data_IF_424324152446
#
_entry.id   IF_424324152446
#
_cell.length_a   1.000
_cell.length_b   1.000
_cell.length_c   1.000
_cell.angle_alpha   90.00
_cell.angle_beta   90.00
_cell.angle_gamma   90.00
#
_symmetry.space_group_name_H-M   'P 1'
#
loop_
_entity.id
_entity.type
_entity.pdbx_description
1 polymer ?
#
# COMPACT_ATOMS: atom_id res chain seq x y z
N UNK A 1 -4.46 5.51 -25.89
CA UNK A 1 -4.11 4.90 -24.45
C UNK A 1 -5.12 5.09 -23.42
N UNK A 2 -6.32 5.58 -23.53
CA UNK A 2 -7.21 5.41 -22.84
C UNK A 2 -7.86 4.13 -22.57
N UNK A 3 -7.93 3.31 -24.05
CA UNK A 3 -9.00 2.03 -23.97
C UNK A 3 -7.85 1.21 -23.25
N UNK A 4 -6.75 1.13 -22.91
CA UNK A 4 -5.49 0.22 -22.41
C UNK A 4 -5.89 -0.24 -20.48
N UNK A 5 -6.03 1.48 -20.34
CA UNK A 5 -6.09 1.90 -18.67
C UNK A 5 -8.01 1.36 -18.18
N UNK A 6 -8.52 1.36 -19.11
CA UNK A 6 -10.02 0.87 -18.30
C UNK A 6 -9.85 -0.41 -17.87
N UNK A 7 -9.28 -1.78 -18.82
CA UNK A 7 -9.72 -2.89 -19.42
C UNK A 7 -8.76 -3.65 -18.64
N UNK A 8 -7.31 -3.14 -17.99
CA UNK A 8 -6.31 -3.40 -16.68
C UNK A 8 -7.14 -3.14 -15.82
N UNK A 9 -8.01 -1.99 -15.47
CA UNK A 9 -8.56 -1.72 -14.28
C UNK A 9 -9.72 -3.04 -13.88
N UNK A 10 -10.29 -3.54 -14.46
CA UNK A 10 -11.53 -4.22 -14.69
C UNK A 10 -11.11 -5.91 -14.24
N UNK A 11 -10.04 -6.12 -14.90
CA UNK A 11 -8.88 -7.56 -14.95
C UNK A 11 -8.44 -7.13 -13.02
N UNK A 12 -7.75 -6.53 -12.92
CA UNK A 12 -6.66 -6.34 -11.80
C UNK A 12 -8.10 -6.15 -10.62
N UNK A 13 -9.09 -5.97 -10.78
CA UNK A 13 -10.15 -5.90 -9.68
C UNK A 13 -10.18 -7.52 -9.33
N UNK A 14 -10.77 -8.04 -10.76
CA UNK A 14 -10.95 -9.67 -10.47
C UNK A 14 -9.87 -10.49 -9.93
N UNK A 15 -8.63 -10.12 -10.40
CA UNK A 15 -7.24 -10.34 -9.84
C UNK A 15 -7.25 -10.38 -8.11
N UNK A 16 -7.28 -8.86 -7.72
CA UNK A 16 -7.35 -8.63 -6.22
C UNK A 16 -8.10 -9.26 -5.40
N UNK A 17 -10.02 -9.83 -5.70
CA UNK A 17 -10.90 -10.40 -5.24
C UNK A 17 -10.39 -12.16 -5.18
N UNK A 18 -10.04 -12.58 -6.16
CA UNK A 18 -8.82 -14.12 -6.18
C UNK A 18 -8.18 -14.05 -5.04
N UNK A 19 -6.95 -12.89 -5.23
CA UNK A 19 -5.82 -13.13 -4.42
C UNK A 19 -7.05 -12.74 -2.69
N UNK A 20 -8.09 -11.90 -2.78
CA UNK A 20 -8.22 -11.96 -1.31
C UNK A 20 -8.58 -13.01 -1.06
N UNK A 21 -9.29 -13.74 -1.45
CA UNK A 21 -9.66 -15.27 -1.02
C UNK A 21 -8.85 -16.08 -0.73
N UNK A 22 -8.05 -16.77 -2.01
CA UNK A 22 -6.71 -17.29 -1.74
C UNK A 22 -5.85 -16.98 -0.34
N UNK A 23 -5.55 -15.29 -0.18
CA UNK A 23 -5.05 -15.62 1.05
C UNK A 23 -5.71 -15.26 2.14
N UNK A 24 -6.67 -14.94 1.96
CA UNK A 24 -7.68 -14.68 3.31
C UNK A 24 -7.82 -16.55 4.06
N UNK A 25 -8.00 -17.57 3.39
CA UNK A 25 -8.36 -19.03 3.31
C UNK A 25 -7.18 -19.29 4.01
N UNK A 26 -6.10 -19.43 3.42
CA UNK A 26 -4.31 -19.28 3.83
C UNK A 26 -4.67 -18.98 5.39
N UNK A 27 -4.38 -17.72 5.24
CA UNK A 27 -4.10 -16.83 6.94
C UNK A 27 -4.89 -17.84 7.94
N UNK A 28 -6.70 -18.01 7.52
CA UNK A 28 -7.44 -18.52 8.79
C UNK A 28 -6.83 -20.11 8.89
N UNK A 29 -6.38 -20.74 7.55
CA UNK A 29 -5.84 -22.14 8.33
C UNK A 29 -4.38 -22.06 9.16
N UNK A 30 -4.09 -21.23 8.38
CA UNK A 30 -2.74 -20.62 9.48
C UNK A 30 -2.85 -20.26 11.00
N UNK A 31 -3.85 -19.64 11.49
CA UNK A 31 -4.38 -18.94 12.45
C UNK A 31 -5.41 -20.42 13.33
N UNK A 32 -5.67 -21.02 13.03
CA UNK A 32 -6.64 -22.52 13.42
C UNK A 32 -5.83 -23.49 13.34
N UNK A 33 -4.81 -23.89 13.28
CA UNK A 33 -3.66 -24.61 12.65
C UNK A 33 -2.54 -24.72 14.09
N UNK A 34 -2.32 -25.44 14.60
CA UNK A 34 -1.45 -26.02 15.58
C UNK A 34 -0.03 -25.70 15.04
N UNK A 35 1.31 -25.31 16.04
CA UNK A 35 2.71 -24.57 15.38
C UNK A 35 2.75 -25.66 14.95
N UNK A 36 3.23 -27.03 15.36
CA UNK A 36 4.14 -27.95 14.61
C UNK A 36 3.51 -29.09 13.35
N UNK A 37 2.16 -28.10 12.97
CA UNK A 37 1.48 -29.01 11.91
C UNK A 37 2.14 -28.93 10.45
N UNK A 38 2.40 -30.36 10.02
CA UNK A 38 3.56 -30.33 8.63
C UNK A 38 3.15 -30.06 7.36
N UNK A 39 2.09 -29.58 7.27
CA UNK A 39 1.76 -29.18 5.97
C UNK A 39 1.43 -27.05 5.97
N UNK A 40 1.88 -26.16 7.66
CA UNK A 40 1.77 -24.85 7.70
C UNK A 40 2.82 -24.46 7.17
N UNK A 41 4.25 -25.00 6.87
CA UNK A 41 5.04 -24.68 6.11
C UNK A 41 4.86 -24.05 4.46
N UNK A 42 4.08 -25.02 3.73
CA UNK A 42 3.60 -25.30 2.53
C UNK A 42 1.91 -24.21 2.73
N UNK A 43 1.50 -23.42 3.47
CA UNK A 43 0.46 -23.05 3.88
C UNK A 43 1.36 -21.28 3.68
N UNK A 44 2.53 -21.29 4.28
CA UNK A 44 3.19 -20.45 4.63
C UNK A 44 3.43 -19.61 2.85
N UNK A 45 4.16 -20.72 2.09
CA UNK A 45 4.42 -20.73 1.06
C UNK A 45 3.53 -20.00 -0.30
N UNK A 46 2.29 -20.53 0.20
CA UNK A 46 1.18 -20.34 -0.61
C UNK A 46 0.69 -18.94 -0.60
N UNK A 47 0.62 -18.51 0.76
CA UNK A 47 0.28 -17.36 1.44
C UNK A 47 1.46 -15.90 0.66
N UNK A 48 2.83 -16.57 0.78
CA UNK A 48 3.77 -15.94 0.28
C UNK A 48 3.61 -15.32 -1.80
N UNK A 49 2.90 -16.37 -2.25
CA UNK A 49 2.96 -16.73 -3.62
C UNK A 49 1.38 -15.75 -3.88
N UNK A 50 0.94 -15.74 -3.17
CA UNK A 50 -0.91 -14.74 -3.33
C UNK A 50 -0.55 -13.43 -2.70
N UNK A 51 0.98 -13.01 -1.79
CA UNK A 51 1.13 -11.83 -1.87
C UNK A 51 1.79 -10.99 -2.79
N UNK A 52 3.02 -11.99 -3.49
CA UNK A 52 3.98 -11.53 -4.74
C UNK A 52 2.92 -10.89 -5.78
N UNK A 53 1.67 -12.05 -5.99
CA UNK A 53 0.93 -11.79 -7.06
C UNK A 53 0.09 -10.62 -6.86
N UNK A 54 -0.34 -9.89 -6.16
CA UNK A 54 -0.97 -9.13 -4.98
C UNK A 54 -0.21 -7.89 -5.82
N UNK A 55 1.08 -7.90 -5.42
CA UNK A 55 2.12 -6.75 -6.05
C UNK A 55 2.41 -6.52 -6.87
N UNK A 56 2.55 -7.55 -7.87
CA UNK A 56 2.33 -7.56 -9.10
C UNK A 56 0.97 -6.96 -10.05
N UNK A 57 0.02 -7.54 -9.27
CA UNK A 57 -1.27 -6.76 -9.74
C UNK A 57 -1.58 -5.33 -9.74
N UNK A 58 -1.12 -4.92 -8.50
CA UNK A 58 -0.70 -3.45 -8.37
C UNK A 58 0.09 -3.02 -8.95
N UNK A 59 1.41 -3.29 -9.53
CA UNK A 59 1.82 -2.34 -10.12
C UNK A 59 1.73 -2.36 -11.66
N UNK A 60 1.27 -3.51 -12.32
CA UNK A 60 0.12 -3.64 -13.52
C UNK A 60 -0.48 -2.00 -13.06
N UNK A 61 -1.31 -1.85 -11.84
CA UNK A 61 -2.35 -1.30 -11.93
C UNK A 61 -1.95 0.51 -11.75
N UNK A 62 -0.67 0.33 -10.85
CA UNK A 62 0.39 1.81 -11.15
C UNK A 62 0.68 2.26 -12.48
N UNK A 63 1.16 1.28 -13.64
CA UNK A 63 1.44 1.66 -15.07
C UNK A 63 0.14 2.20 -15.56
N UNK A 64 -1.06 1.52 -15.26
CA UNK A 64 -1.76 1.70 -16.42
C UNK A 64 -3.23 2.97 -16.22
N UNK A 65 -2.41 3.73 -14.45
CA UNK A 65 -3.49 4.71 -14.57
C UNK A 65 -2.59 5.91 -13.77
N UNK A 66 -3.44 6.92 -14.46
CA UNK A 66 -3.45 8.28 -13.42
C UNK A 66 -3.67 8.04 -12.21
N UNK A 67 -2.81 7.47 -11.14
CA UNK A 67 -2.65 7.93 -9.56
C UNK A 67 -3.58 8.97 -9.49
N UNK A 68 -4.54 9.58 -8.13
CA UNK A 68 -4.72 10.55 -7.81
C UNK A 68 -3.61 10.86 -6.85
N UNK A 69 -2.43 11.71 -7.26
CA UNK A 69 -1.39 12.23 -6.32
C UNK A 69 -1.99 13.38 -5.63
N UNK A 70 -1.96 12.70 -4.53
CA UNK A 70 -1.82 14.09 -3.15
C UNK A 70 -0.43 14.13 -2.98
N UNK A 71 -0.65 15.77 -3.70
CA UNK A 71 0.74 16.26 -3.19
C UNK A 71 0.27 17.30 -1.70
N UNK A 72 1.35 16.97 -1.27
CA UNK A 72 1.74 17.74 0.07
C UNK A 72 2.81 18.00 0.43
N UNK A 73 3.42 18.89 1.97
CA UNK A 73 4.64 18.95 2.21
C UNK A 73 4.79 17.51 2.79
N UNK A 74 6.35 17.13 2.78
CA UNK A 74 6.78 16.14 2.94
C UNK A 74 8.25 16.38 3.32
N UNK A 75 8.68 15.88 4.40
CA UNK A 75 9.75 15.68 4.83
C UNK A 75 10.10 14.65 4.49
N UNK A 76 11.52 14.50 3.98
CA UNK A 76 12.27 13.01 3.23
C UNK A 76 13.12 12.57 4.31
N UNK A 77 13.25 13.26 5.15
CA UNK A 77 13.96 12.40 6.34
C UNK A 77 12.84 11.86 7.65
N UNK A 78 11.77 12.04 8.10
CA UNK A 78 10.90 11.28 8.33
C UNK A 78 10.34 10.45 7.66
N UNK A 79 10.19 10.59 6.32
CA UNK A 79 9.82 8.87 5.25
C UNK A 79 11.12 8.04 5.80
N UNK A 80 12.23 8.39 4.64
CA UNK A 80 13.67 7.66 5.01
C UNK A 80 13.50 7.05 6.66
N UNK A 81 12.97 7.62 7.86
CA UNK A 81 13.74 6.90 9.05
C UNK A 81 12.07 5.97 9.35
N UNK A 82 10.88 6.27 8.82
CA UNK A 82 9.76 5.46 8.99
C UNK A 82 10.03 4.15 7.86
N UNK A 83 10.96 4.48 6.89
CA UNK A 83 11.28 3.02 6.16
C UNK A 83 12.19 2.14 6.46
N UNK A 84 12.77 2.70 7.83
CA UNK A 84 14.09 1.44 8.20
C UNK A 84 13.53 0.27 8.30
N UNK A 85 12.61 -0.16 9.10
CA UNK A 85 12.50 -2.20 9.53
C UNK A 85 11.95 -2.50 8.01
N UNK A 86 11.56 -1.34 6.83
CA UNK A 86 11.46 -2.39 6.08
C UNK A 86 12.53 -2.48 4.94
N UNK A 87 13.23 -1.25 4.80
CA UNK A 87 14.86 -1.18 4.19
C UNK A 87 15.01 -2.65 4.30
N UNK A 88 15.88 -2.50 5.80
CA UNK A 88 16.29 -3.93 6.53
C UNK A 88 16.05 -5.31 5.99
N UNK A 89 14.74 -5.20 5.99
CA UNK A 89 14.15 -7.05 5.76
C UNK A 89 14.25 -6.71 3.94
N UNK A 90 14.10 -5.80 3.30
CA UNK A 90 14.68 -6.29 2.04
C UNK A 90 16.27 -6.27 1.54
N UNK A 91 16.58 -5.62 2.45
CA UNK A 91 18.42 -6.14 1.53
C UNK A 91 19.01 -7.07 2.63
N UNK A 92 18.52 -7.29 3.82
CA UNK A 92 18.66 -8.67 4.41
C UNK A 92 19.82 -8.70 5.15
N UNK A 93 20.76 -9.07 5.80
CA UNK A 93 21.56 -8.91 6.71
C UNK A 93 22.82 -9.25 5.96
N UNK A 94 22.91 -9.35 4.84
CA UNK A 94 24.66 -8.88 4.09
C UNK A 94 24.79 -7.56 3.43
N UNK A 95 23.37 -6.82 3.60
CA UNK A 95 23.68 -5.20 3.32
C UNK A 95 23.85 -4.24 4.50
N UNK A 96 24.77 -3.47 4.03
CA UNK A 96 24.58 -2.54 5.61
C UNK A 96 24.15 -0.92 5.14
N UNK A 97 22.70 -0.71 5.82
CA UNK A 97 22.51 0.66 5.50
C UNK A 97 23.37 1.53 6.20
N UNK A 98 23.74 2.69 5.70
CA UNK A 98 23.96 3.62 6.37
C UNK A 98 23.38 5.17 5.54
N UNK A 99 22.81 6.01 6.84
CA UNK A 99 22.17 6.92 6.77
C UNK A 99 22.90 8.78 6.76
N UNK A 100 22.69 9.50 6.03
CA UNK A 100 23.32 11.15 6.33
C UNK A 100 22.64 11.41 6.23
N UNK A 101 21.83 11.92 7.39
CA UNK A 101 20.24 13.03 7.26
C UNK A 101 20.93 14.05 7.50
N UNK A 102 20.28 15.26 6.40
CA UNK A 102 20.68 17.04 6.83
C UNK A 102 19.61 17.10 7.80
N UNK A 103 19.50 17.78 9.18
CA UNK A 103 18.94 17.88 10.36
C UNK A 103 18.34 19.00 9.82
N UNK A 104 18.19 20.11 8.49
CA UNK A 104 18.13 21.08 8.56
C UNK A 104 17.28 20.88 7.49
N UNK A 105 16.67 20.08 6.71
CA UNK A 105 16.29 19.61 5.61
C UNK A 105 14.94 20.42 5.16
N UNK A 106 14.88 20.66 3.89
CA UNK A 106 13.71 21.52 3.13
C UNK A 106 12.49 20.89 3.40
N UNK A 107 11.52 20.67 3.15
CA UNK A 107 10.16 20.29 2.90
C UNK A 107 10.22 19.94 1.08
N UNK A 108 9.62 19.11 0.56
CA UNK A 108 9.39 19.06 -0.78
C UNK A 108 7.49 19.48 -0.87
N UNK A 109 7.39 19.29 -2.04
CA UNK A 109 5.57 18.94 -2.16
C UNK A 109 5.75 17.44 -3.35
N UNK A 110 5.16 16.54 -2.70
CA UNK A 110 4.90 15.33 -3.13
C UNK A 110 4.07 14.43 -2.63
N UNK A 111 3.72 13.31 -3.19
CA UNK A 111 3.25 12.32 -2.41
C UNK A 111 4.02 11.50 -1.62
N UNK A 112 3.35 11.05 -0.48
CA UNK A 112 4.13 10.64 0.38
C UNK A 112 4.65 8.83 0.27
N UNK A 113 3.49 8.38 -0.53
CA UNK A 113 3.22 7.30 -1.29
C UNK A 113 4.44 6.89 -2.45
N UNK A 114 4.10 7.51 -3.45
CA UNK A 114 5.20 8.08 -4.48
C UNK A 114 6.35 7.96 -4.08
N UNK A 115 6.88 9.17 -3.42
CA UNK A 115 8.27 8.86 -2.54
C UNK A 115 8.58 7.64 -2.21
N UNK A 116 8.14 7.36 -1.43
CA UNK A 116 8.51 5.48 -0.39
C UNK A 116 8.92 4.63 -1.81
N UNK A 117 7.79 4.68 -2.80
CA UNK A 117 7.78 3.82 -3.97
C UNK A 117 9.27 3.92 -5.11
N UNK A 118 9.78 5.26 -4.62
CA UNK A 118 11.00 5.61 -5.43
C UNK A 118 12.18 5.11 -4.41
N UNK A 119 11.79 5.34 -3.37
CA UNK A 119 13.23 4.51 -2.27
C UNK A 119 13.02 3.21 -2.29
N UNK A 120 11.93 2.42 -2.40
CA UNK A 120 12.30 0.71 -2.25
C UNK A 120 12.57 0.39 -3.55
N UNK A 121 12.17 0.75 -5.00
CA UNK A 121 12.60 0.29 -6.49
C UNK A 121 14.28 0.74 -6.20
N UNK A 122 14.45 2.00 -5.49
CA UNK A 122 16.02 2.36 -5.99
C UNK A 122 16.69 1.27 -5.11
N UNK A 123 16.41 1.13 -3.53
CA UNK A 123 16.76 -0.07 -2.38
C UNK A 123 16.42 -1.52 -3.43
N UNK A 124 15.68 -1.50 -3.96
CA UNK A 124 15.66 -3.15 -4.55
C UNK A 124 16.61 -3.57 -6.14
N UNK A 125 16.87 -2.33 -6.89
CA UNK A 125 17.90 -2.26 -7.79
C UNK A 125 19.73 -2.15 -6.98
N UNK A 126 19.42 -1.80 -5.69
CA UNK A 126 20.64 -1.85 -5.27
C UNK A 126 21.07 -3.31 -4.64
N UNK A 127 20.21 -3.72 -3.81
CA UNK A 127 20.32 -4.90 -3.58
C UNK A 127 20.60 -6.08 -4.59
N UNK A 128 20.01 -5.85 -5.64
CA UNK A 128 19.91 -6.60 -6.64
C UNK A 128 21.34 -6.58 -7.36
N UNK A 129 22.39 -4.88 -6.96
CA UNK A 129 23.56 -4.94 -7.51
C UNK A 129 24.20 -5.66 -6.73
N UNK A 130 24.00 -5.92 -5.68
CA UNK A 130 25.39 -6.38 -4.11
C UNK A 130 25.11 -7.96 -3.95
N UNK A 131 24.65 -8.86 -4.80
CA UNK A 131 24.66 -10.13 -4.89
C UNK A 131 25.84 -10.98 -3.38
N UNK A 132 27.02 -10.51 -3.13
CA UNK A 132 27.91 -10.63 -1.98
C UNK A 132 27.78 -9.98 -1.24
N UNK A 133 26.84 -8.80 -0.62
CA UNK A 133 26.87 -8.03 0.20
C UNK A 133 27.14 -6.68 -0.17
N UNK A 134 27.19 -5.55 0.90
CA UNK A 134 27.64 -4.05 -0.05
C UNK A 134 27.31 -3.39 1.44
N UNK A 135 27.53 -2.10 0.81
CA UNK A 135 27.23 -0.54 1.63
C UNK A 135 25.52 0.11 0.77
N UNK A 136 24.62 0.39 1.30
CA UNK A 136 23.58 1.01 1.10
C UNK A 136 23.65 2.20 1.62
N UNK A 137 24.18 3.64 1.04
CA UNK A 137 24.38 4.92 1.76
C UNK A 137 23.51 5.78 1.27
N UNK A 138 22.49 6.26 2.34
CA UNK A 138 21.04 6.77 1.81
C UNK A 138 21.52 8.24 2.47
N UNK A 139 21.32 9.50 1.21
CA UNK A 139 21.93 10.80 1.93
C UNK A 139 20.74 12.18 1.54
N UNK A 140 20.72 12.52 2.70
CA UNK A 140 19.71 14.00 2.23
C UNK A 140 20.34 15.29 2.70
N UNK A 141 20.20 16.12 1.18
CA UNK A 141 20.87 17.51 1.61
C UNK A 141 20.27 18.77 0.94
N UNK A 142 20.19 19.88 1.54
CA UNK A 142 19.88 21.54 0.93
C UNK A 142 20.72 21.36 -0.09
N UNK A 143 20.56 21.73 -0.95
CA UNK A 143 21.75 22.46 -2.38
C UNK A 143 21.62 23.75 -1.94
N UNK A 144 22.82 24.03 -2.44
CA UNK A 144 23.39 25.69 -1.28
C UNK A 144 22.99 26.44 -2.33
N UNK A 145 23.02 26.80 -3.78
CA UNK A 145 22.66 27.46 -4.94
C UNK A 145 21.30 27.41 -5.60
N UNK A 146 20.61 26.43 -4.87
CA UNK A 146 19.25 26.35 -5.37
C UNK A 146 18.24 26.16 -4.31
N UNK A 147 16.72 26.26 -4.53
CA UNK A 147 15.91 25.52 -4.04
C UNK A 147 15.72 24.48 -4.18
N UNK A 148 16.50 23.66 -3.64
CA UNK A 148 16.44 21.97 -4.15
C UNK A 148 16.85 21.36 -2.93
N UNK A 149 15.84 20.21 -2.90
CA UNK A 149 16.43 19.48 -1.63
C UNK A 149 17.15 17.92 -3.07
N UNK A 150 18.08 17.33 -2.57
CA UNK A 150 19.05 15.90 -2.78
C UNK A 150 18.33 14.93 -1.79
N UNK A 151 17.85 13.78 -2.86
CA UNK A 151 18.32 12.65 -1.95
C UNK A 151 19.36 12.20 -2.90
N UNK A 152 19.88 11.27 -2.24
CA UNK A 152 20.91 10.44 -3.11
C UNK A 152 20.88 8.92 -2.19
N UNK A 153 21.20 8.24 -3.44
CA UNK A 153 21.11 6.65 -3.00
C UNK A 153 22.27 6.20 -3.47
N UNK A 154 23.23 5.73 -2.79
CA UNK A 154 24.62 4.82 -3.30
C UNK A 154 24.97 3.70 -3.01
N UNK A 155 25.37 2.52 -3.86
CA UNK A 155 24.97 1.43 -3.55
C UNK A 155 27.06 1.36 -3.67
N UNK A 156 27.67 0.03 -3.33
CA UNK A 156 28.88 -0.49 -3.69
C UNK A 156 28.82 -1.45 -4.53
N UNK A 157 27.90 -2.15 -5.01
CA UNK A 157 27.31 -3.20 -6.30
C UNK A 157 28.57 -3.07 -7.52
N UNK A 158 28.14 -3.81 -8.09
CA UNK A 158 28.74 -3.96 -9.47
C UNK A 158 28.59 -2.95 -10.62
N UNK A 159 28.30 -1.89 -10.09
CA UNK A 159 27.77 -0.73 -11.30
C UNK A 159 26.81 -1.22 -12.51
N UNK A 160 26.95 0.03 -12.90
CA UNK A 160 25.75 0.01 -14.64
C UNK A 160 26.81 0.31 -15.65
N UNK A 161 27.22 -0.24 -16.96
CA UNK A 161 27.59 0.30 -17.86
C UNK A 161 26.91 1.02 -18.91
N UNK A 162 27.78 1.69 -19.61
CA UNK A 162 27.38 3.28 -20.79
C UNK A 162 26.43 2.75 -21.12
N UNK A 163 26.22 1.51 -22.07
CA UNK A 163 25.16 1.25 -23.11
C UNK A 163 23.86 1.19 -22.23
N UNK A 164 23.96 0.54 -21.24
CA UNK A 164 23.06 -0.12 -20.23
C UNK A 164 22.30 1.45 -19.67
N UNK A 165 23.13 2.57 -19.11
CA UNK A 165 22.67 3.41 -18.36
C UNK A 165 22.35 4.70 -19.33
N UNK A 166 22.12 4.40 -20.59
CA UNK A 166 21.25 5.34 -21.55
C UNK A 166 20.03 5.14 -21.72
N UNK A 167 19.86 3.39 -21.51
CA UNK A 167 18.45 3.28 -21.59
C UNK A 167 17.59 2.44 -20.26
N UNK A 168 18.26 2.94 -19.06
CA UNK A 168 17.74 2.67 -17.65
C UNK A 168 16.27 3.01 -17.24
N UNK A 169 16.04 4.17 -17.70
CA UNK A 169 14.82 4.43 -17.55
C UNK A 169 13.27 4.34 -18.82
N UNK A 170 14.09 3.63 -19.65
CA UNK A 170 12.83 2.48 -20.60
C UNK A 170 12.09 1.69 -20.06
N UNK A 171 10.94 1.65 -20.37
CA UNK A 171 9.79 1.08 -19.80
C UNK A 171 9.92 -0.56 -20.29
N UNK A 172 10.04 -1.64 -19.47
CA UNK A 172 10.58 -2.95 -19.70
C UNK A 172 12.35 -3.39 -20.18
N UNK A 173 12.47 -2.76 -19.52
CA UNK A 173 14.45 -2.47 -20.51
C UNK A 173 14.86 -3.34 -18.97
N UNK A 174 15.73 -4.52 -19.06
CA UNK A 174 16.68 -5.23 -18.18
C UNK A 174 17.40 -5.75 -19.12
N UNK A 175 18.82 -5.57 -18.12
CA UNK A 175 19.77 -6.66 -18.62
C UNK A 175 19.90 -8.01 -17.67
N UNK A 176 18.78 -8.25 -17.47
CA UNK A 176 18.92 -9.17 -16.11
C UNK A 176 17.70 -10.47 -17.08
N UNK A 177 18.16 -11.21 -18.02
CA UNK A 177 18.00 -12.80 -19.05
C UNK A 177 16.85 -13.39 -17.78
N UNK A 178 15.69 -13.80 -18.15
CA UNK A 178 15.10 -14.49 -16.80
C UNK A 178 14.60 -14.39 -15.33
N UNK A 179 15.13 -12.90 -15.18
CA UNK A 179 14.59 -12.35 -13.98
C UNK A 179 13.04 -12.23 -13.57
N UNK A 180 12.72 -12.51 -12.12
CA UNK A 180 11.66 -11.89 -11.80
C UNK A 180 10.95 -10.44 -11.60
N UNK A 181 11.98 -9.75 -12.13
CA UNK A 181 12.04 -7.79 -12.21
C UNK A 181 10.99 -7.56 -13.59
N UNK A 182 9.97 -7.18 -13.81
CA UNK A 182 9.66 -6.31 -14.67
C UNK A 182 10.15 -5.19 -15.71
N UNK A 183 11.35 -4.76 -15.31
CA UNK A 183 12.00 -3.91 -15.73
C UNK A 183 11.36 -2.42 -15.69
N UNK A 184 10.21 -2.18 -15.15
CA UNK A 184 9.83 -1.33 -14.48
C UNK A 184 10.23 -0.57 -13.65
N UNK A 185 10.68 -1.03 -13.01
CA UNK A 185 11.15 0.05 -11.64
C UNK A 185 11.61 1.15 -11.42
N UNK A 186 12.86 1.40 -12.22
CA UNK A 186 13.16 3.01 -12.78
C UNK A 186 12.89 3.39 -13.90
N UNK A 187 11.62 2.93 -14.76
CA UNK A 187 10.51 3.95 -15.57
C UNK A 187 9.72 4.46 -14.74
N UNK A 188 9.02 3.71 -13.12
CA UNK A 188 8.30 4.10 -12.25
C UNK A 188 9.06 5.66 -11.42
N UNK A 189 10.78 5.25 -11.42
CA UNK A 189 11.05 6.42 -10.28
C UNK A 189 11.09 7.89 -11.23
N UNK A 190 12.01 7.62 -12.80
CA UNK A 190 12.09 8.26 -13.62
C UNK A 190 10.36 9.58 -13.58
N UNK A 191 9.31 8.42 -13.99
CA UNK A 191 8.49 9.34 -14.14
C UNK A 191 7.64 9.97 -12.71
N UNK A 192 7.95 9.25 -11.19
CA UNK A 192 7.38 9.83 -10.36
C UNK A 192 8.35 11.42 -10.13
N UNK A 193 9.44 10.94 -9.78
CA UNK A 193 10.51 12.44 -9.84
C UNK A 193 10.04 13.49 -11.29
N UNK A 194 9.67 13.29 -12.53
CA UNK A 194 9.38 14.15 -13.71
C UNK A 194 8.29 14.94 -12.98
N UNK A 195 7.30 14.00 -12.65
CA UNK A 195 5.73 14.52 -12.61
C UNK A 195 5.93 14.95 -10.62
N UNK A 196 6.56 15.69 -9.98
CA UNK A 196 6.57 16.39 -8.97
C UNK A 196 7.82 17.47 -9.23
N UNK A 197 8.35 17.42 -10.73
CA UNK A 197 8.66 18.80 -10.74
C UNK A 197 10.60 18.61 -10.49
N UNK A 198 10.62 17.30 -10.29
CA UNK A 198 12.05 16.72 -10.00
C UNK A 198 13.49 16.40 -11.08
N UNK A 199 14.30 16.19 -10.65
CA UNK A 199 15.12 15.74 -11.73
C UNK A 199 16.06 14.19 -11.04
N UNK A 200 16.60 13.55 -12.15
CA UNK A 200 16.96 12.31 -11.78
C UNK A 200 18.57 12.32 -12.31
N UNK A 201 19.61 11.97 -11.67
CA UNK A 201 21.11 12.22 -12.53
C UNK A 201 21.36 10.59 -12.03
N UNK A 202 22.37 10.02 -12.88
CA UNK A 202 22.68 8.68 -12.50
C UNK A 202 24.33 8.63 -12.54
N UNK A 203 25.23 8.21 -11.73
CA UNK A 203 26.35 8.35 -11.69
C UNK A 203 26.77 6.75 -11.89
N UNK A 204 27.11 5.89 -12.46
CA UNK A 204 27.99 4.65 -12.20
C UNK A 204 28.80 4.45 -12.62
N UNK A 205 30.09 3.19 -12.81
CA UNK A 205 30.58 2.88 -13.40
C UNK A 205 30.99 1.16 -13.13
N UNK A 206 31.31 0.40 -13.93
CA UNK A 206 31.27 -1.16 -13.52
C UNK A 206 32.40 -1.70 -12.44
N UNK A 207 31.76 -1.96 -11.34
CA UNK A 207 32.74 -2.30 -10.52
C UNK A 207 33.06 -1.38 -8.95
N UNK A 208 32.32 -0.20 -9.41
CA UNK A 208 32.52 1.08 -8.94
C UNK A 208 30.89 1.16 -8.24
N UNK A 209 30.12 0.43 -8.28
CA UNK A 209 28.41 1.07 -7.42
C UNK A 209 27.70 1.76 -8.68
N UNK A 210 26.58 2.19 -8.32
CA UNK A 210 25.87 3.02 -8.83
C UNK A 210 25.18 4.22 -7.64
N UNK A 211 25.02 5.46 -7.69
CA UNK A 211 24.78 6.49 -6.79
C UNK A 211 23.60 7.55 -7.75
N UNK A 212 22.64 7.14 -7.68
CA UNK A 212 21.04 7.95 -8.26
C UNK A 212 20.86 9.05 -7.09
N UNK A 213 20.92 10.36 -7.68
CA UNK A 213 20.57 11.42 -6.84
C UNK A 213 19.63 12.25 -7.81
N UNK A 214 18.32 12.47 -6.70
CA UNK A 214 16.82 12.51 -7.00
C UNK A 214 16.92 14.24 -6.64
N UNK A 215 16.61 14.79 -7.33
CA UNK A 215 16.43 16.53 -6.76
C UNK A 215 15.21 16.83 -7.23
N UNK A 216 14.43 17.76 -5.85
CA UNK A 216 13.24 18.27 -5.79
C UNK A 216 13.24 19.47 -5.19
N UNK A 217 12.18 20.14 -5.57
CA UNK A 217 11.98 21.67 -5.44
C UNK A 217 11.66 21.52 -4.09
N UNK A 218 12.28 22.61 -3.04
CA UNK A 218 12.12 23.16 -2.06
C UNK A 218 10.89 23.91 -1.71
N UNK A 219 10.07 23.40 -0.43
CA UNK A 219 8.60 24.97 -0.47
C UNK A 219 9.26 25.25 0.53
N UNK A 220 9.08 26.76 0.45
CA UNK A 220 9.36 28.11 1.84
C UNK A 220 8.34 27.28 3.19
N UNK A 221 8.41 27.57 4.40
CA UNK A 221 7.39 27.70 5.24
C UNK A 221 6.86 27.16 6.01
N UNK A 222 7.70 25.56 5.69
CA UNK A 222 7.08 25.09 6.97
C UNK A 222 7.99 24.82 7.84
N UNK A 223 7.37 24.12 8.76
CA UNK A 223 7.19 24.11 10.36
C UNK A 223 6.70 23.03 10.77
N UNK A 224 7.08 21.28 11.06
CA UNK A 224 6.40 20.15 11.29
C UNK A 224 5.68 20.08 12.76
N UNK A 225 4.71 20.33 12.54
CA UNK A 225 3.99 19.95 13.71
C UNK A 225 3.81 18.59 14.23
N UNK A 226 4.53 18.15 15.16
CA UNK A 226 5.42 17.39 15.68
C UNK A 226 3.41 16.11 15.79
N UNK A 227 3.71 15.24 15.09
CA UNK A 227 2.47 13.91 15.12
C UNK A 227 2.77 12.92 16.20
N UNK A 228 1.99 12.78 17.11
CA UNK A 228 2.05 11.79 18.20
C UNK A 228 2.03 10.27 17.28
N UNK A 229 3.14 9.52 18.60
CA UNK A 229 3.56 7.98 17.95
C UNK A 229 2.57 7.31 18.46
N UNK A 230 1.76 6.00 17.74
CA UNK A 230 0.43 5.49 18.05
C UNK A 230 1.94 4.74 19.46
N UNK A 231 0.93 4.54 20.35
CA UNK A 231 1.16 3.58 21.19
C UNK A 231 0.91 1.28 21.05
N UNK A 232 1.84 0.89 21.76
CA UNK A 232 1.89 -0.82 21.29
C UNK A 232 0.72 -1.45 21.54
N UNK A 233 0.58 -2.56 21.19
CA UNK A 233 -0.33 -3.74 21.13
C UNK A 233 -1.30 -4.11 22.26
N UNK A 234 -2.19 -4.05 21.98
CA UNK A 234 -3.30 -4.88 22.72
C UNK A 234 -4.20 -5.86 21.90
N UNK A 235 -4.28 -6.74 21.32
CA UNK A 235 -5.32 -6.80 20.71
C UNK A 235 -6.95 -7.70 21.18
N UNK A 236 -7.45 -6.38 21.43
CA UNK A 236 -8.82 -7.11 22.17
C UNK A 236 -9.42 -7.45 21.70
N UNK A 237 -10.54 -8.89 21.91
CA UNK A 237 -11.19 -9.12 21.28
C UNK A 237 -12.54 -8.55 21.23
N UNK A 238 -13.10 -8.22 20.31
CA UNK A 238 -13.88 -7.63 20.50
C UNK A 238 -15.66 -8.34 20.40
N UNK A 239 -16.67 -7.63 20.84
CA UNK A 239 -17.91 -8.26 21.09
C UNK A 239 -18.83 -7.26 20.60
N UNK A 240 -19.54 -7.61 19.72
CA UNK A 240 -20.52 -6.74 18.38
C UNK A 240 -20.91 -7.47 17.66
N UNK A 241 -22.15 -6.84 16.44
CA UNK A 241 -22.65 -7.46 15.56
C UNK A 241 -21.71 -6.50 14.47
N UNK A 242 -21.38 -6.94 13.38
CA UNK A 242 -21.33 -6.83 11.95
C UNK A 242 -21.82 -6.58 11.14
N UNK A 243 -22.64 -5.70 10.12
CA UNK A 243 -23.41 -6.44 8.66
C UNK A 243 -22.44 -6.31 7.87
N UNK A 244 -22.02 -7.61 7.39
CA UNK A 244 -20.80 -7.42 6.04
C UNK A 244 -21.93 -7.36 4.66
N UNK A 245 -21.44 -6.58 3.71
CA UNK A 245 -22.24 -6.35 2.33
C UNK A 245 -21.24 -6.16 1.59
N UNK A 246 -21.21 -7.26 0.45
CA UNK A 246 -20.41 -7.80 -0.60
C UNK A 246 -20.79 -8.51 -1.72
N UNK A 247 -20.52 -8.18 -3.08
CA UNK A 247 -21.42 -9.18 -4.31
C UNK A 247 -21.13 -10.70 -4.41
N UNK A 248 -19.73 -10.52 -4.48
CA UNK A 248 -18.86 -11.72 -4.59
C UNK A 248 -19.07 -12.61 -3.54
N UNK A 249 -19.81 -13.79 -3.05
CA UNK A 249 -19.83 -14.49 -2.18
C UNK A 249 -18.72 -15.21 -1.63
N UNK A 250 -17.69 -15.48 -2.17
CA UNK A 250 -16.55 -16.19 -1.52
C UNK A 250 -15.31 -14.87 -0.76
N UNK A 251 -15.61 -13.69 -1.22
CA UNK A 251 -15.15 -12.47 0.00
C UNK A 251 -16.24 -12.16 0.64
N UNK A 252 -17.28 -12.66 0.56
CA UNK A 252 -18.48 -12.23 1.75
C UNK A 252 -18.32 -13.10 2.95
N UNK A 253 -18.19 -14.55 2.09
CA UNK A 253 -17.87 -15.92 3.17
C UNK A 253 -16.45 -15.89 3.81
N UNK A 254 -15.67 -15.56 2.97
CA UNK A 254 -13.98 -15.00 4.09
C UNK A 254 -14.19 -13.91 5.23
N UNK A 255 -15.03 -12.91 4.79
CA UNK A 255 -15.31 -11.55 5.81
C UNK A 255 -15.75 -12.18 7.12
N UNK A 256 -16.98 -12.88 6.87
CA UNK A 256 -17.72 -13.22 7.83
C UNK A 256 -16.68 -14.12 8.80
N UNK A 257 -15.80 -15.00 8.14
CA UNK A 257 -15.43 -16.26 8.77
C UNK A 257 -14.07 -15.71 9.47
N UNK A 258 -13.41 -14.23 9.12
CA UNK A 258 -12.45 -13.50 10.00
C UNK A 258 -12.96 -12.95 11.26
N UNK A 259 -14.51 -12.39 10.48
CA UNK A 259 -14.85 -11.62 12.22
C UNK A 259 -15.25 -12.51 12.82
N UNK A 260 -15.81 -13.79 12.39
CA UNK A 260 -16.53 -14.76 13.40
C UNK A 260 -15.22 -15.24 14.86
N UNK A 261 -13.62 -15.60 13.83
CA UNK A 261 -12.35 -15.55 14.48
C UNK A 261 -12.16 -14.60 16.01
N UNK A 262 -12.41 -13.56 14.92
CA UNK A 262 -11.99 -12.24 15.51
C UNK A 262 -13.22 -11.85 17.01
N UNK A 263 -14.31 -12.72 17.12
CA UNK A 263 -15.27 -12.38 18.12
C UNK A 263 -16.45 -11.98 17.69
N UNK A 264 -16.30 -11.57 16.57
CA UNK A 264 -17.68 -10.76 16.35
C UNK A 264 -18.83 -11.71 15.94
N UNK A 265 -20.42 -11.39 15.91
CA UNK A 265 -21.36 -11.83 14.80
C UNK A 265 -21.42 -11.37 13.88
N UNK A 266 -21.45 -11.71 12.61
CA UNK A 266 -20.86 -11.39 11.37
C UNK A 266 -22.44 -11.67 10.96
N UNK A 267 -23.06 -10.79 10.25
CA UNK A 267 -24.27 -10.61 9.38
C UNK A 267 -23.82 -10.64 7.98
N UNK A 268 -24.70 -11.55 6.98
CA UNK A 268 -24.59 -10.97 5.52
C UNK A 268 -25.12 -10.87 4.95
N UNK A 269 -24.94 -9.94 4.04
CA UNK A 269 -25.71 -9.51 2.43
C UNK A 269 -25.18 -9.72 1.06
N UNK A 270 -25.67 -9.77 0.51
CA UNK A 270 -25.08 -9.89 -1.25
C UNK A 270 -25.12 -8.50 -2.44
N UNK A 271 -25.77 -7.36 -1.45
CA UNK A 271 -26.16 -6.19 -1.80
C UNK A 271 -27.10 -5.55 -1.13
N UNK A 272 -26.90 -3.81 -1.30
CA UNK A 272 -27.36 -2.92 -0.67
C UNK A 272 -29.17 -3.47 -0.56
N UNK A 273 -29.27 -3.87 -1.37
CA UNK A 273 -31.44 -3.89 -0.81
C UNK A 273 -31.14 -5.45 0.33
N UNK A 274 -30.17 -5.99 0.62
CA UNK A 274 -30.62 -7.04 1.13
C UNK A 274 -30.03 -6.66 3.04
N UNK A 275 -29.26 -5.86 2.51
CA UNK A 275 -28.15 -5.31 4.15
C UNK A 275 -29.08 -4.21 4.35
N UNK A 276 -30.49 -3.45 3.71
CA UNK A 276 -31.56 -2.93 4.56
C UNK A 276 -32.25 -3.59 4.93
N UNK A 277 -32.62 -4.65 4.24
CA UNK A 277 -33.46 -5.83 4.98
C UNK A 277 -33.28 -6.64 6.14
N UNK A 278 -31.94 -7.23 6.12
CA UNK A 278 -31.19 -7.46 7.12
C UNK A 278 -31.37 -6.69 8.37
N UNK A 279 -30.06 -4.92 8.46
CA UNK A 279 -30.75 -4.12 8.99
C UNK A 279 -31.85 -4.20 9.86
N UNK A 280 -32.92 -3.93 8.98
CA UNK A 280 -34.48 -3.61 9.91
C UNK A 280 -35.01 -5.06 10.51
N UNK A 281 -34.67 -5.98 9.87
CA UNK A 281 -35.27 -7.67 10.57
C UNK A 281 -34.63 -7.81 12.34
N UNK A 282 -33.34 -6.92 12.33
CA UNK A 282 -32.56 -7.54 13.32
C UNK A 282 -32.74 -6.98 14.47
N UNK A 283 -33.40 -7.59 15.51
CA UNK A 283 -33.73 -6.64 16.79
C UNK A 283 -32.41 -6.35 17.45
N UNK A 284 -31.32 -6.47 17.37
CA UNK A 284 -30.17 -5.85 18.40
C UNK A 284 -29.62 -5.00 17.50
N UNK A 285 -28.79 -3.82 17.96
CA UNK A 285 -27.39 -2.77 17.91
C UNK A 285 -26.74 -3.33 16.93
N UNK A 286 -26.54 -2.90 15.15
CA UNK A 286 -25.62 -3.37 14.56
C UNK A 286 -24.79 -1.87 14.54
N UNK A 287 -23.43 -2.69 15.74
CA UNK A 287 -22.95 -0.78 15.50
C UNK A 287 -21.88 -0.74 14.44
N UNK A 288 -21.81 -1.57 13.22
CA UNK A 288 -20.92 -1.49 12.47
C UNK A 288 -20.98 -2.04 11.36
N UNK A 289 -21.36 -1.48 9.73
CA UNK A 289 -21.35 -2.00 8.64
C UNK A 289 -20.06 -2.28 7.93
N UNK A 290 -19.84 -3.27 7.44
CA UNK A 290 -18.50 -3.52 6.43
C UNK A 290 -18.80 -3.70 4.83
N UNK A 291 -19.04 -2.89 4.34
CA UNK A 291 -19.67 -2.83 2.71
C UNK A 291 -18.42 -2.64 1.80
N UNK A 292 -18.27 -3.55 0.09
CA UNK A 292 -17.88 -2.84 -0.50
C UNK A 292 -18.24 -1.75 -1.37
N UNK A 293 -17.60 -1.34 -1.67
CA UNK A 293 -17.61 0.55 -2.43
C UNK A 293 -18.23 -0.54 -3.33
N UNK A 294 -17.98 -0.84 -4.54
CA UNK A 294 -18.35 -1.08 -5.72
C UNK A 294 -19.51 -2.40 -5.95
N UNK A 295 -20.72 -2.10 -5.92
CA UNK A 295 -21.64 -3.23 -6.05
C UNK A 295 -22.81 -2.73 -7.09
N UNK A 296 -23.12 -3.70 -7.54
CA UNK A 296 -24.56 -3.67 -8.50
C UNK A 296 -25.98 -2.91 -7.78
N UNK A 297 -26.57 -1.90 -8.65
CA UNK A 297 -27.74 -1.81 -8.27
C UNK A 297 -27.47 -0.13 -7.02
N UNK A 298 -27.23 -0.74 -5.88
CA UNK A 298 -26.91 0.16 -5.16
C UNK A 298 -25.49 0.12 -4.12
N UNK A 299 -24.39 1.22 -4.57
CA UNK A 299 -23.34 1.44 -4.21
C UNK A 299 -23.11 1.56 -2.53
N UNK A 300 -22.00 0.95 -2.02
CA UNK A 300 -21.61 0.91 -1.01
C UNK A 300 -21.70 2.08 -0.14
N UNK A 301 -21.45 3.49 -0.95
CA UNK A 301 -21.57 4.50 -0.22
C UNK A 301 -23.31 5.38 -0.37
N UNK A 302 -24.08 4.84 -1.31
CA UNK A 302 -25.46 4.68 -1.07
C UNK A 302 -25.63 4.23 0.39
N UNK A 303 -25.23 3.23 0.53
CA UNK A 303 -26.07 2.15 1.39
C UNK A 303 -25.91 2.53 2.57
N UNK A 304 -23.92 3.25 3.04
CA UNK A 304 -23.89 4.03 4.18
C UNK A 304 -24.70 5.01 4.58
N UNK A 305 -24.86 5.79 3.66
CA UNK A 305 -25.39 7.19 3.79
C UNK A 305 -27.08 6.88 4.36
N UNK A 306 -27.59 5.94 4.02
CA UNK A 306 -29.09 5.54 4.10
C UNK A 306 -29.26 4.84 5.50
N UNK A 307 -27.93 3.89 5.82
CA UNK A 307 -28.26 3.70 6.79
C UNK A 307 -27.87 3.96 7.95
N UNK A 308 -26.54 4.89 8.18
CA UNK A 308 -26.47 5.81 8.66
C UNK A 308 -27.57 7.24 9.52
N UNK A 309 -28.33 7.26 8.13
CA UNK A 309 -29.93 7.63 8.71
C UNK A 309 -30.92 6.87 9.52
N UNK A 310 -30.80 5.65 9.03
CA UNK A 310 -31.99 5.32 9.69
C UNK A 310 -31.12 4.68 11.33
N UNK A 311 -30.26 4.80 11.14
CA UNK A 311 -29.30 3.97 12.47
C UNK A 311 -28.09 4.97 12.90
N UNK A 312 -28.34 6.57 13.42
CA UNK A 312 -27.36 7.25 13.84
C UNK A 312 -25.71 6.75 14.38
N UNK A 313 -26.00 5.64 15.30
CA UNK A 313 -24.76 5.68 15.71
C UNK A 313 -24.13 4.58 14.95
N UNK A 314 -24.58 3.89 13.94
CA UNK A 314 -23.56 2.88 13.09
C UNK A 314 -22.50 3.79 12.20
N UNK A 315 -21.60 2.83 12.59
CA UNK A 315 -19.93 2.90 11.64
C UNK A 315 -20.36 2.38 10.29
N UNK A 316 -19.56 3.04 9.42
CA UNK A 316 -19.63 2.42 7.86
C UNK A 316 -17.22 1.74 8.08
N UNK A 317 -17.15 1.39 7.38
CA UNK A 317 -16.45 0.55 7.02
C UNK A 317 -16.10 0.10 5.58
N UNK A 318 -15.57 0.59 4.53
CA UNK A 318 -15.50 0.28 2.99
C UNK A 318 -14.54 -0.72 3.03
N UNK A 319 -15.02 -1.59 2.34
CA UNK A 319 -14.04 -2.28 1.29
C UNK A 319 -13.51 -2.41 0.21
N UNK A 320 -12.48 -2.19 -0.83
CA UNK A 320 -12.25 -1.73 -1.73
C UNK A 320 -10.84 -2.30 -2.29
N UNK A 321 -11.07 -2.45 -3.72
CA UNK A 321 -9.67 -2.96 -4.36
C UNK A 321 -9.34 -1.58 -5.04
N UNK A 322 -9.78 -0.71 -5.27
CA UNK A 322 -9.46 0.53 -5.47
C UNK A 322 -9.60 1.47 -5.20
N UNK A 323 -8.88 2.63 -4.81
CA UNK A 323 -8.28 3.69 -3.34
C UNK A 323 -9.37 4.79 -4.15
N UNK A 324 -9.48 5.39 -5.59
CA UNK A 324 -9.49 6.52 -6.05
C UNK A 324 -11.29 6.92 -6.99
N UNK A 325 -11.38 6.11 -7.55
CA UNK A 325 -12.97 6.30 -8.15
C UNK A 325 -13.67 6.68 -7.29
N UNK A 326 -14.34 6.10 -6.73
CA UNK A 326 -15.62 6.08 -5.94
C UNK A 326 -15.12 7.64 -4.89
N UNK A 327 -14.26 7.87 -4.99
CA UNK A 327 -14.19 9.67 -4.05
C UNK A 327 -14.60 10.78 -4.87
N UNK A 328 -14.61 10.47 -6.20
CA UNK A 328 -15.23 11.95 -6.81
C UNK A 328 -15.86 12.45 -7.71
N UNK A 329 -16.96 11.18 -7.84
CA UNK A 329 -18.11 11.80 -8.29
C UNK A 329 -19.25 12.23 -7.59
N UNK A 330 -19.75 11.92 -6.29
CA UNK A 330 -20.75 12.40 -5.78
C UNK A 330 -20.09 13.15 -3.73
N UNK A 331 -18.70 13.40 -4.03
CA UNK A 331 -18.83 14.14 -2.45
C UNK A 331 -17.69 12.94 -1.94
N UNK A 332 -16.81 14.03 -1.53
CA UNK A 332 -15.56 13.74 -0.78
C UNK A 332 -15.68 12.29 0.32
N UNK A 333 -15.56 11.79 0.57
CA UNK A 333 -14.88 11.03 2.27
C UNK A 333 -14.15 11.82 2.62
N UNK A 334 -14.16 12.43 3.89
CA UNK A 334 -13.27 13.34 4.36
C UNK A 334 -12.40 12.13 4.54
N UNK A 335 -10.88 13.23 5.26
CA UNK A 335 -9.51 12.19 5.45
C UNK A 335 -10.02 11.33 6.29
N UNK A 336 -10.67 11.24 7.53
CA UNK A 336 -11.33 10.42 8.15
C UNK A 336 -12.14 9.48 8.70
N UNK A 337 -12.89 9.03 7.16
CA UNK A 337 -13.08 7.68 6.99
C UNK A 337 -12.73 6.69 6.89
N UNK A 338 -12.87 5.11 7.60
CA UNK A 338 -12.46 4.16 7.63
C UNK A 338 -12.36 3.16 6.29
N UNK A 339 -11.68 2.97 5.72
CA UNK A 339 -11.39 2.03 4.82
C UNK A 339 -10.64 0.79 4.56
N UNK A 340 -10.86 -0.51 4.11
CA UNK A 340 -10.07 -1.51 4.45
C UNK A 340 -9.98 -2.01 2.88
N UNK A 341 -8.69 -1.83 2.43
CA UNK A 341 -7.85 -2.01 0.70
C UNK A 341 -7.79 -3.07 0.68
N UNK A 342 -8.69 -3.78 -0.21
CA UNK A 342 -8.56 -5.57 -0.81
C UNK A 342 -7.03 -5.87 -1.94
N UNK A 343 -6.56 -6.50 -1.95
CA UNK A 343 -6.55 -7.75 -0.73
C UNK A 343 -6.64 -7.43 0.35
N UNK A 344 -7.36 -7.52 1.34
CA UNK A 344 -6.62 -8.10 2.90
C UNK A 344 -6.26 -8.78 3.80
N UNK A 345 -5.85 -8.61 4.90
CA UNK A 345 -5.22 -9.75 5.48
C UNK A 345 -6.54 -9.72 6.75
N UNK A 346 -6.19 -10.75 7.97
CA UNK A 346 -6.94 -11.23 9.11
C UNK A 346 -6.71 -9.49 10.35
N UNK A 347 -4.89 -9.53 10.04
CA UNK A 347 -4.85 -8.05 11.20
C UNK A 347 -4.89 -6.98 10.39
N UNK A 348 -4.74 -7.10 9.01
CA UNK A 348 -5.78 -5.00 9.06
C UNK A 348 -6.43 -5.87 9.00
N UNK A 349 -7.66 -6.16 8.91
CA UNK A 349 -9.47 -6.50 9.64
C UNK A 349 -9.63 -5.86 10.98
N UNK A 350 -8.66 -6.66 11.72
CA UNK A 350 -8.30 -6.58 13.15
C UNK A 350 -8.10 -5.15 13.62
N UNK A 351 -7.18 -4.81 12.81
CA UNK A 351 -6.84 -3.37 13.07
C UNK A 351 -7.80 -2.06 13.08
N UNK A 352 -8.27 -2.35 11.81
CA UNK A 352 -9.44 -1.27 11.17
C UNK A 352 -10.81 -1.31 12.36
N UNK A 353 -11.35 -2.48 12.69
CA UNK A 353 -12.36 -2.57 13.43
C UNK A 353 -12.09 -2.14 14.98
N UNK A 354 -10.84 -2.35 15.74
CA UNK A 354 -10.30 -1.39 16.53
C UNK A 354 -10.53 -0.07 16.81
N UNK A 355 -9.69 0.39 15.65
CA UNK A 355 -9.60 1.26 15.32
C UNK A 355 -11.00 2.52 15.56
N UNK A 356 -12.00 1.76 14.83
CA UNK A 356 -12.97 2.47 14.44
C UNK A 356 -14.42 2.21 15.73
N UNK A 357 -13.73 0.49 16.78
CA UNK A 357 -14.49 1.20 18.00
C UNK A 357 -13.88 1.75 18.85
N UNK A 358 -12.92 1.94 19.02
CA UNK A 358 -12.35 2.62 19.98
C UNK A 358 -12.60 4.32 19.47
N UNK A 359 -12.49 4.99 18.26
CA UNK A 359 -12.72 6.57 18.58
C UNK A 359 -14.21 6.88 18.80
N UNK A 360 -14.57 6.07 19.56
CA UNK A 360 -16.13 6.60 20.50
C UNK A 360 -16.21 6.49 21.90
N UNK A 361 -15.13 6.76 22.41
CA UNK A 361 -14.54 6.96 24.30
C UNK A 361 -14.76 8.64 24.33
#
# INVERSE_FOLDING_TARGET
>A
MESLGRLAGGIAHDFNNLLTVINGYTDWMLCNMEPDNPIRAQLTEVRGAGERCAELTQQLLAFSRKQIIRTGPLDLNTLIRDSQGVLNRILGDDVCISTRLAPDLGAIEADRGQMHQVLINLVLNARDAMPGGGTLTIETRNVSDRPEVLLEIRDTGQGIDESTRRHLFEPFFTTKKGSRNSGLGLAIVFGIVSHGGGRIEVESQPDEGAAFRIYMPRIQGWVEAESPSPPAQSLHRGAGVVLVVEDREEVRVLACRMLEALGYQALAAANGAEALAVARRHEHSIPLVLTDVIMPGMNGRQLADQLQRDYPGMRAVFMSGYSDRVLTNTGTLDSRTPYLKKPFTMSQLADILRRVTETGQ
#
